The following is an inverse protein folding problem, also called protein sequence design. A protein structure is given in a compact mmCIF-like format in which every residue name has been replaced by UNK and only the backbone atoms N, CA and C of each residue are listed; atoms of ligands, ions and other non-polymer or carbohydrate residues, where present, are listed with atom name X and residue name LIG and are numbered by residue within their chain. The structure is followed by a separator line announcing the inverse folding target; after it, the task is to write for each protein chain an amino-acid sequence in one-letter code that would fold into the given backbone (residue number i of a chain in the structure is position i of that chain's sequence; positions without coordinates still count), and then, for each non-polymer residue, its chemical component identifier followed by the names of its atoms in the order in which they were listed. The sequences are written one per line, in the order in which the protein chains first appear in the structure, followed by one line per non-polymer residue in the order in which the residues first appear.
data_IF_065421824988
#
_entry.id   IF_065421824988
#
_cell.length_a   1.000
_cell.length_b   1.000
_cell.length_c   1.000
_cell.angle_alpha   90.00
_cell.angle_beta   90.00
_cell.angle_gamma   90.00
#
_symmetry.space_group_name_H-M   'P 1'
#
loop_
_entity.id
_entity.type
_entity.pdbx_description
1 polymer ?
#
# COMPACT_ATOMS: atom_id res chain seq x y z
N UNK A 1 -34.90 -55.21 1.24
CA UNK A 1 -33.91 -55.12 1.81
C UNK A 1 -32.49 -54.87 0.99
N UNK A 2 -32.19 -53.53 0.47
CA UNK A 2 -31.09 -52.72 -0.61
C UNK A 2 -30.53 -51.76 0.31
N UNK A 3 -29.22 -51.86 0.21
CA UNK A 3 -28.38 -51.27 0.84
C UNK A 3 -28.15 -50.09 -0.03
N UNK A 4 -27.88 -48.79 0.66
CA UNK A 4 -27.72 -47.90 0.06
C UNK A 4 -26.15 -47.71 0.40
N UNK A 5 -25.41 -46.97 -1.09
CA UNK A 5 -24.03 -47.10 -0.72
C UNK A 5 -23.83 -45.85 -0.18
N UNK A 6 -22.85 -45.73 0.94
CA UNK A 6 -22.25 -44.84 1.43
C UNK A 6 -21.43 -43.99 0.86
N UNK A 7 -21.61 -42.31 1.08
CA UNK A 7 -21.24 -41.47 0.25
C UNK A 7 -20.38 -40.68 1.46
N UNK A 8 -19.35 -41.06 1.89
CA UNK A 8 -18.42 -40.46 2.62
C UNK A 8 -17.23 -39.98 1.73
N UNK A 9 -17.42 -38.22 1.09
CA UNK A 9 -16.47 -37.72 0.24
C UNK A 9 -16.30 -36.62 1.40
N UNK A 10 -15.26 -36.72 2.04
CA UNK A 10 -14.88 -36.18 2.84
C UNK A 10 -14.06 -35.01 1.97
N UNK A 11 -14.19 -33.77 0.93
CA UNK A 11 -13.65 -32.91 0.59
C UNK A 11 -13.53 -31.77 1.32
N UNK A 12 -12.48 -32.08 2.27
CA UNK A 12 -11.77 -31.40 3.28
C UNK A 12 -10.45 -30.59 2.07
N UNK A 13 -10.51 -29.16 1.91
CA UNK A 13 -9.88 -28.69 1.37
C UNK A 13 -8.20 -28.92 2.10
N UNK A 14 -7.41 -29.77 1.72
CA UNK A 14 -6.13 -30.02 2.72
C UNK A 14 -5.66 -28.86 2.39
N UNK A 15 -4.96 -28.42 4.18
CA UNK A 15 -4.21 -26.99 4.54
C UNK A 15 -2.59 -27.60 3.41
N UNK A 16 -2.56 -26.37 3.24
CA UNK A 16 -1.03 -26.33 2.48
C UNK A 16 -0.36 -26.66 3.82
N UNK A 17 0.15 -27.96 3.83
CA UNK A 17 1.41 -28.85 4.59
C UNK A 17 2.78 -28.12 4.57
N UNK A 18 2.64 -26.78 5.11
CA UNK A 18 3.84 -26.28 5.49
C UNK A 18 5.00 -27.45 6.30
N UNK A 19 5.69 -28.21 5.90
CA UNK A 19 6.32 -29.16 5.63
C UNK A 19 7.65 -28.89 7.06
N UNK A 20 7.41 -28.30 7.88
CA UNK A 20 8.00 -27.41 8.79
C UNK A 20 7.12 -27.12 10.34
N UNK A 21 7.57 -27.98 11.30
CA UNK A 21 6.68 -27.53 12.65
C UNK A 21 6.72 -26.27 13.16
N UNK A 22 5.52 -25.89 13.59
CA UNK A 22 5.53 -24.55 13.90
C UNK A 22 6.48 -24.10 14.80
N UNK A 23 7.16 -22.68 14.57
CA UNK A 23 8.45 -22.14 15.43
C UNK A 23 7.71 -21.64 16.59
N UNK A 24 7.20 -21.94 17.84
CA UNK A 24 6.44 -21.82 19.27
C UNK A 24 7.34 -20.53 19.41
N UNK A 25 7.28 -19.24 18.71
CA UNK A 25 7.55 -17.95 19.21
C UNK A 25 6.47 -17.20 19.70
N UNK A 26 5.95 -16.98 20.88
CA UNK A 26 4.60 -16.32 20.57
C UNK A 26 5.18 -14.36 20.90
N UNK A 27 6.28 -14.29 21.43
CA UNK A 27 6.59 -12.84 21.55
C UNK A 27 7.01 -12.55 19.89
N UNK A 28 7.10 -13.04 19.29
CA UNK A 28 8.09 -12.60 17.78
C UNK A 28 6.46 -12.23 16.70
N UNK A 29 5.19 -12.57 17.26
CA UNK A 29 4.34 -12.33 16.68
C UNK A 29 3.81 -10.55 16.92
N UNK A 30 4.23 -9.95 18.04
CA UNK A 30 3.89 -8.79 18.28
C UNK A 30 5.28 -8.29 17.43
N UNK A 31 6.31 -8.19 17.26
CA UNK A 31 7.41 -7.40 16.55
C UNK A 31 6.59 -7.68 15.11
N UNK A 32 6.46 -8.49 14.72
CA UNK A 32 6.05 -8.96 13.12
C UNK A 32 4.63 -7.79 13.03
N UNK A 33 3.50 -8.02 14.20
CA UNK A 33 2.74 -6.85 13.97
C UNK A 33 3.34 -5.32 14.18
N UNK A 34 4.22 -5.10 14.87
CA UNK A 34 5.56 -3.76 14.57
C UNK A 34 6.01 -3.27 13.03
N UNK A 35 5.87 -4.69 12.26
CA UNK A 35 6.86 -3.97 11.16
C UNK A 35 5.61 -3.97 10.02
N UNK A 36 4.42 -4.42 10.13
CA UNK A 36 3.32 -4.04 9.51
C UNK A 36 2.91 -2.83 9.65
N UNK A 37 2.76 -2.00 10.98
CA UNK A 37 2.32 -0.81 10.91
C UNK A 37 3.14 0.12 10.78
N UNK A 38 4.73 0.12 10.92
CA UNK A 38 5.54 0.91 10.33
C UNK A 38 6.05 0.82 8.97
N UNK A 39 5.90 -0.21 7.91
CA UNK A 39 5.66 -0.16 6.73
C UNK A 39 4.47 0.12 5.97
N UNK A 40 3.06 -0.13 6.81
CA UNK A 40 1.94 0.83 5.92
C UNK A 40 1.97 2.45 6.32
N UNK A 41 2.77 2.40 7.87
CA UNK A 41 2.72 4.38 8.06
C UNK A 41 3.78 5.07 6.87
N UNK A 42 4.66 4.36 6.62
CA UNK A 42 5.81 5.01 6.07
C UNK A 42 5.18 4.74 4.62
N UNK A 43 4.13 3.82 3.90
CA UNK A 43 3.85 4.02 2.60
C UNK A 43 2.88 5.02 2.42
N UNK A 44 2.08 5.41 3.19
CA UNK A 44 0.76 6.17 3.20
C UNK A 44 1.11 7.36 3.75
N UNK A 45 2.57 8.27 4.53
CA UNK A 45 3.06 9.13 4.25
C UNK A 45 3.24 9.90 3.01
N UNK A 46 3.95 8.91 2.31
CA UNK A 46 4.11 9.42 0.73
C UNK A 46 2.96 10.75 0.41
N UNK A 47 1.48 10.26 0.69
CA UNK A 47 0.25 10.64 0.23
C UNK A 47 0.18 12.43 1.37
N UNK A 48 1.21 12.36 2.19
CA UNK A 48 1.13 13.91 2.91
C UNK A 48 2.52 14.77 2.00
N UNK A 49 3.03 13.65 1.68
CA UNK A 49 4.37 14.67 1.21
C UNK A 49 4.39 15.20 -0.09
N UNK A 50 3.70 14.30 -1.04
CA UNK A 50 3.20 15.06 -2.29
C UNK A 50 3.15 16.74 -2.45
N UNK A 51 2.30 16.52 -1.65
CA UNK A 51 1.38 18.34 -1.94
C UNK A 51 2.71 19.27 -1.71
N UNK A 52 3.68 18.82 -0.53
CA UNK A 52 4.43 19.65 0.32
C UNK A 52 5.59 19.67 -0.46
N UNK A 53 5.57 19.19 -1.70
CA UNK A 53 7.05 18.52 -2.83
C UNK A 53 6.40 19.60 -3.65
N UNK A 54 5.01 18.95 -3.95
CA UNK A 54 4.27 20.20 -5.23
C UNK A 54 4.87 21.81 -5.06
N UNK A 55 4.48 21.91 -4.36
CA UNK A 55 4.31 23.87 -3.78
C UNK A 55 5.87 24.13 -3.37
N UNK A 56 6.76 23.14 -3.04
CA UNK A 56 8.61 23.36 -2.31
C UNK A 56 9.04 23.51 -3.92
N UNK A 57 8.29 22.86 -5.35
CA UNK A 57 9.25 22.82 -6.01
C UNK A 57 8.68 23.35 -7.54
N UNK A 58 7.41 23.92 -7.31
CA UNK A 58 6.27 24.36 -8.33
C UNK A 58 6.14 23.23 -9.29
N UNK A 59 6.26 21.56 -8.60
CA UNK A 59 5.94 20.87 -9.67
C UNK A 59 4.17 20.86 -10.38
N UNK A 60 4.73 20.23 -11.67
CA UNK A 60 3.10 19.73 -11.92
C UNK A 60 2.52 18.91 -11.42
N UNK A 61 1.56 17.97 -11.60
CA UNK A 61 1.09 16.83 -11.17
C UNK A 61 1.68 15.93 -11.85
N UNK A 62 1.82 15.80 -12.77
CA UNK A 62 2.75 14.63 -13.32
C UNK A 62 4.17 14.75 -12.26
N UNK A 63 4.57 15.64 -12.26
CA UNK A 63 5.91 15.26 -11.71
C UNK A 63 5.88 15.17 -9.82
N UNK A 64 5.23 15.57 -9.70
CA UNK A 64 4.31 15.61 -8.32
C UNK A 64 4.47 13.65 -8.02
N UNK A 65 3.78 13.60 -9.28
CA UNK A 65 3.05 11.61 -8.95
C UNK A 65 4.73 10.92 -9.08
N UNK A 66 6.15 11.45 -9.34
CA UNK A 66 7.03 10.64 -9.33
C UNK A 66 7.69 10.40 -8.26
N UNK A 67 7.04 11.03 -7.03
CA UNK A 67 6.98 9.99 -5.62
C UNK A 67 6.49 8.72 -5.72
N UNK A 68 5.38 8.65 -6.24
CA UNK A 68 5.19 7.41 -5.83
C UNK A 68 5.40 6.52 -7.14
N UNK A 69 5.68 6.72 -7.95
CA UNK A 69 6.72 5.96 -8.84
C UNK A 69 8.16 5.70 -8.86
N UNK A 70 9.19 6.70 -8.27
CA UNK A 70 9.96 5.61 -7.58
C UNK A 70 10.03 5.20 -6.58
N UNK A 71 8.86 5.45 -5.14
CA UNK A 71 8.58 4.51 -4.45
C UNK A 71 8.08 2.95 -4.82
N UNK A 72 7.46 2.94 -5.78
CA UNK A 72 6.77 1.71 -6.50
C UNK A 72 7.87 1.07 -7.60
N UNK A 73 8.92 1.52 -8.10
CA UNK A 73 9.73 1.18 -8.74
C UNK A 73 10.45 0.09 -7.66
N UNK A 74 10.65 0.25 -6.84
CA UNK A 74 11.51 -0.11 -5.80
C UNK A 74 11.06 -1.72 -5.50
N UNK A 75 9.88 -1.57 -5.61
CA UNK A 75 9.35 -3.43 -5.60
C UNK A 75 9.23 -3.89 -6.74
N UNK A 76 9.66 -3.11 -8.18
CA UNK A 76 10.13 -3.95 -9.07
C UNK A 76 11.63 -4.61 -9.18
N UNK A 77 12.33 -3.76 -8.65
CA UNK A 77 14.20 -3.52 -9.11
C UNK A 77 14.28 -4.89 -7.65
N UNK A 78 13.79 -3.72 -6.35
CA UNK A 78 14.53 -4.70 -4.84
C UNK A 78 13.55 -5.95 -4.77
N UNK A 79 12.06 -6.24 -5.45
CA UNK A 79 11.83 -7.38 -4.83
C UNK A 79 12.57 -8.85 -4.97
N UNK A 80 12.94 -9.03 -6.31
CA UNK A 80 13.40 -10.27 -6.03
C UNK A 80 14.85 -10.32 -5.44
N UNK A 81 15.67 -9.76 -5.67
CA UNK A 81 17.11 -9.37 -5.26
C UNK A 81 17.07 -9.21 -3.83
N UNK A 82 16.08 -8.92 -2.74
CA UNK A 82 15.69 -8.78 -1.56
C UNK A 82 15.33 -10.06 -1.54
N UNK A 83 14.21 -10.62 -1.92
CA UNK A 83 13.78 -12.30 -1.92
C UNK A 83 15.07 -13.10 -1.78
N UNK A 84 16.12 -13.25 -2.50
CA UNK A 84 17.20 -14.10 -2.39
C UNK A 84 18.55 -13.25 -1.48
N UNK A 85 18.40 -12.19 -0.94
CA UNK A 85 19.16 -11.75 0.07
C UNK A 85 18.45 -12.65 1.44
N UNK A 86 17.19 -12.43 1.63
CA UNK A 86 16.38 -12.82 3.06
C UNK A 86 16.55 -14.42 2.69
N UNK A 87 16.46 -15.30 1.75
CA UNK A 87 17.04 -16.56 1.50
C UNK A 87 18.15 -16.95 2.33
N UNK A 88 19.08 -16.23 1.83
CA UNK A 88 20.33 -15.96 2.16
C UNK A 88 20.97 -15.89 3.31
N UNK A 89 20.36 -14.80 4.28
CA UNK A 89 20.84 -14.40 5.35
C UNK A 89 19.60 -14.95 6.72
N UNK A 90 18.42 -15.23 6.40
CA UNK A 90 17.15 -15.50 6.87
C UNK A 90 16.49 -14.50 7.65
N UNK A 91 15.16 -14.64 7.90
CA UNK A 91 14.03 -13.83 7.92
C UNK A 91 14.39 -12.68 8.91
N UNK A 92 15.26 -13.18 10.52
CA UNK A 92 15.47 -11.57 11.36
C UNK A 92 16.45 -11.24 11.02
N UNK A 93 17.67 -11.51 10.27
CA UNK A 93 19.04 -10.42 9.31
C UNK A 93 18.37 -9.58 8.06
N UNK A 94 16.98 -10.43 7.90
CA UNK A 94 16.29 -9.62 6.20
C UNK A 94 15.81 -8.26 6.65
N UNK A 95 15.14 -9.23 7.93
CA UNK A 95 14.33 -7.21 8.22
C UNK A 95 15.05 -6.49 9.09
N UNK A 96 15.99 -6.99 9.44
CA UNK A 96 17.04 -5.61 10.17
C UNK A 96 18.35 -5.02 9.01
N UNK A 97 18.68 -5.93 7.24
CA UNK A 97 18.58 -5.07 6.44
C UNK A 97 17.91 -4.54 5.60
N UNK A 98 16.28 -4.73 5.70
CA UNK A 98 15.30 -3.69 5.47
C UNK A 98 14.48 -2.58 6.14
N UNK A 99 15.19 -2.50 7.31
CA UNK A 99 15.10 -1.23 8.87
C UNK A 99 16.17 -0.40 8.51
N UNK A 100 17.71 -1.01 8.35
CA UNK A 100 18.78 -0.16 8.53
C UNK A 100 18.74 0.65 6.86
N UNK A 101 18.25 -0.07 5.48
CA UNK A 101 17.66 0.35 4.42
C UNK A 101 17.14 1.57 4.92
N UNK A 102 16.46 1.27 5.50
CA UNK A 102 14.86 2.60 5.55
C UNK A 102 15.20 3.61 6.57
N UNK A 103 16.49 3.32 7.11
CA UNK A 103 16.59 4.44 8.24
C UNK A 103 17.68 4.98 7.22
N UNK A 104 18.61 4.60 6.24
CA UNK A 104 19.43 5.45 5.20
C UNK A 104 18.93 6.19 4.50
N UNK A 105 17.25 5.81 4.04
CA UNK A 105 16.39 6.62 3.15
C UNK A 105 15.90 8.02 4.07
N UNK A 106 15.83 7.57 5.26
CA UNK A 106 15.30 9.02 5.79
C UNK A 106 16.33 9.71 6.79
N UNK A 107 17.50 9.40 6.30
CA UNK A 107 18.87 10.19 6.23
C UNK A 107 19.26 10.78 4.95
N UNK A 108 18.74 10.50 4.06
CA UNK A 108 19.06 10.87 2.85
C UNK A 108 18.17 12.19 2.96
N UNK A 109 16.96 12.56 3.18
CA UNK A 109 16.09 13.71 3.58
C UNK A 109 17.02 14.93 3.81
N UNK A 110 18.01 14.68 4.84
CA UNK A 110 19.27 15.80 5.32
C UNK A 110 19.94 16.36 4.16
N UNK A 111 20.41 15.61 2.92
CA UNK A 111 21.26 16.29 2.03
C UNK A 111 20.15 16.43 0.84
N UNK A 112 19.19 16.30 1.12
CA UNK A 112 18.05 16.54 -0.45
C UNK A 112 17.69 17.68 0.20
N UNK A 113 17.78 18.04 1.30
CA UNK A 113 16.85 19.59 1.95
C UNK A 113 18.02 20.42 1.60
N UNK A 114 19.03 19.78 1.81
CA UNK A 114 20.29 21.10 1.70
C UNK A 114 20.58 21.05 0.41
N UNK A 115 20.33 20.71 -0.35
CA UNK A 115 20.86 20.92 -1.97
C UNK A 115 19.40 21.65 -2.39
N UNK A 116 18.02 20.77 -1.99
CA UNK A 116 16.76 21.80 -2.65
C UNK A 116 16.59 21.05 -4.03
N UNK A 117 16.92 19.84 -3.94
CA UNK A 117 16.66 19.37 -5.46
C UNK A 117 16.14 18.21 -5.16
N UNK A 118 14.97 18.53 -6.28
CA UNK A 118 13.90 17.25 -6.72
C UNK A 118 13.94 15.68 -6.50
N UNK A 119 15.45 15.66 -7.19
CA UNK A 119 15.94 14.00 -7.85
C UNK A 119 16.21 13.73 -6.76
N UNK A 120 16.76 14.54 -5.60
CA UNK A 120 17.59 14.03 -4.00
C UNK A 120 16.52 13.24 -3.61
N UNK A 121 14.85 14.50 -3.42
CA UNK A 121 14.15 13.44 -2.86
C UNK A 121 13.58 12.16 -3.44
N UNK A 122 13.66 12.15 -4.52
CA UNK A 122 13.06 11.01 -5.11
C UNK A 122 14.07 9.38 -4.94
N UNK A 123 15.58 9.84 -5.01
CA UNK A 123 16.69 9.25 -4.77
C UNK A 123 16.06 8.72 -2.81
N UNK A 124 15.68 9.45 -2.03
CA UNK A 124 15.70 9.13 -1.11
C UNK A 124 14.32 8.51 -1.00
N UNK A 125 13.65 8.39 -1.18
CA UNK A 125 12.33 7.99 -1.07
C UNK A 125 12.31 6.64 -2.02
N UNK A 126 13.33 6.06 -2.99
CA UNK A 126 13.84 4.58 -3.59
C UNK A 126 14.49 4.03 -2.52
N UNK A 127 15.27 4.62 -1.89
CA UNK A 127 16.50 3.80 -0.80
C UNK A 127 15.30 3.54 0.65
N UNK A 128 14.26 4.34 0.74
CA UNK A 128 13.61 4.00 1.41
C UNK A 128 12.41 2.97 1.51
N UNK A 129 11.56 3.02 0.41
CA UNK A 129 11.23 1.95 -0.07
C UNK A 129 11.42 0.85 -0.20
N UNK A 130 12.78 1.12 -1.08
CA UNK A 130 13.93 -0.30 -1.21
C UNK A 130 14.10 -1.14 0.44
N UNK A 131 13.94 -0.19 1.12
CA UNK A 131 13.84 -1.15 3.24
C UNK A 131 12.42 -1.58 3.06
N UNK A 132 11.64 -1.04 2.93
CA UNK A 132 10.33 -1.22 3.00
C UNK A 132 9.82 -3.09 2.18
N UNK A 133 10.48 -2.65 0.90
CA UNK A 133 10.07 -3.93 0.26
C UNK A 133 10.80 -5.06 1.22
N UNK A 134 12.04 -5.36 1.46
CA UNK A 134 12.78 -5.90 2.20
C UNK A 134 12.30 -6.59 3.45
N UNK A 135 11.44 -5.55 3.97
CA UNK A 135 10.76 -5.48 5.13
C UNK A 135 9.47 -6.39 5.01
N UNK A 136 8.63 -6.29 4.09
CA UNK A 136 7.67 -7.03 3.79
C UNK A 136 8.07 -8.58 3.34
N UNK A 137 8.81 -8.19 2.01
CA UNK A 137 9.76 -10.17 2.08
C UNK A 137 10.28 -10.97 3.44
N UNK A 138 10.06 -10.20 4.35
CA UNK A 138 10.47 -11.25 5.75
C UNK A 138 8.88 -10.71 6.04
N UNK A 139 8.26 -10.16 6.43
CA UNK A 139 7.05 -9.61 7.46
C UNK A 139 5.57 -10.84 6.98
N UNK A 140 5.54 -11.16 5.33
CA UNK A 140 4.67 -11.65 5.51
C UNK A 140 4.79 -13.48 5.35
N UNK A 141 5.78 -13.86 5.14
CA UNK A 141 6.18 -15.25 5.09
C UNK A 141 6.16 -15.99 6.71
N UNK A 142 6.79 -14.60 7.12
CA UNK A 142 7.28 -14.57 9.08
C UNK A 142 6.01 -14.83 10.14
N UNK A 143 4.95 -14.21 10.09
CA UNK A 143 3.88 -14.32 10.31
C UNK A 143 3.03 -15.60 10.49
N UNK A 144 3.43 -16.09 8.59
CA UNK A 144 2.51 -17.57 8.52
C UNK A 144 3.07 -18.51 9.03
N UNK A 145 4.97 -18.42 9.66
CA UNK A 145 5.32 -19.06 10.32
C UNK A 145 4.72 -19.59 11.55
N UNK A 146 4.58 -18.12 12.33
CA UNK A 146 4.27 -18.31 13.53
C UNK A 146 3.17 -18.80 13.86
N UNK A 147 2.92 -19.92 14.31
CA UNK A 147 2.29 -20.40 15.14
C UNK A 147 1.26 -21.44 13.75
N UNK A 148 -0.06 -22.60 14.41
CA UNK A 148 -0.42 -23.40 13.56
C UNK A 148 -0.71 -23.14 12.15
N UNK A 149 -0.89 -23.76 11.23
CA UNK A 149 -1.45 -23.36 9.99
C UNK A 149 -2.97 -23.08 9.65
N UNK A 150 -3.31 -23.84 10.59
CA UNK A 150 -5.01 -23.41 10.79
C UNK A 150 -5.19 -21.95 11.07
N UNK A 151 -4.33 -21.25 11.64
CA UNK A 151 -4.58 -20.17 12.22
C UNK A 151 -4.09 -19.07 11.34
N UNK A 152 -3.35 -19.26 10.20
CA UNK A 152 -2.27 -18.62 9.14
C UNK A 152 -3.07 -17.58 8.71
N UNK A 153 -3.99 -17.70 8.03
CA UNK A 153 -5.00 -16.28 7.35
C UNK A 153 -5.59 -15.68 8.57
N UNK A 154 -6.36 -16.01 9.43
CA UNK A 154 -6.25 -14.97 10.61
C UNK A 154 -5.22 -14.17 11.16
N UNK A 155 -3.93 -14.92 10.99
CA UNK A 155 -2.96 -14.20 11.74
C UNK A 155 -2.62 -13.36 10.64
N UNK A 156 -2.51 -13.43 9.61
CA UNK A 156 -1.94 -12.22 8.28
C UNK A 156 -2.92 -11.01 8.30
N UNK A 157 -4.49 -11.22 8.59
CA UNK A 157 -5.40 -10.93 8.13
C UNK A 157 -5.37 -9.99 9.85
N UNK A 158 -5.26 -10.42 10.87
CA UNK A 158 -4.83 -9.15 12.17
C UNK A 158 -3.54 -8.31 11.74
N UNK A 159 -2.24 -9.16 11.79
CA UNK A 159 -1.27 -8.20 10.96
C UNK A 159 -1.39 -7.69 10.25
N UNK A 160 -2.12 -7.71 8.83
CA UNK A 160 -2.72 -6.58 7.98
C UNK A 160 -3.40 -5.47 8.69
N UNK A 161 -4.13 -5.72 9.68
CA UNK A 161 -4.87 -4.48 10.29
C UNK A 161 -4.35 -3.63 10.90
N UNK A 162 -2.81 -3.98 11.60
CA UNK A 162 -2.14 -3.17 12.13
C UNK A 162 -1.36 -2.54 11.19
N UNK A 163 -1.03 -2.95 10.15
CA UNK A 163 -1.08 -2.15 8.14
C UNK A 163 -2.07 -0.95 8.37
N UNK A 164 -3.01 -1.42 8.26
CA UNK A 164 -4.05 -0.24 8.26
C UNK A 164 -3.97 1.04 9.42
N UNK A 165 -3.86 0.26 10.16
CA UNK A 165 -3.59 1.07 11.56
C UNK A 165 -2.59 2.16 11.04
N UNK A 166 -1.08 1.97 10.80
CA UNK A 166 -0.14 2.81 10.31
C UNK A 166 -0.58 3.72 9.53
N UNK A 167 -1.13 3.25 8.34
CA UNK A 167 -1.76 3.96 7.42
C UNK A 167 -2.54 4.77 7.40
N UNK A 168 -4.03 4.66 8.95
CA UNK A 168 -4.39 6.07 9.19
C UNK A 168 -3.28 6.94 10.41
N UNK A 169 -3.22 6.09 11.06
CA UNK A 169 -2.11 6.96 12.12
C UNK A 169 -1.49 7.71 11.82
N UNK A 170 -0.03 7.42 10.78
CA UNK A 170 0.66 8.02 10.24
C UNK A 170 0.62 9.77 9.61
N UNK A 171 -0.42 9.68 8.16
CA UNK A 171 -0.62 10.57 7.79
C UNK A 171 -1.30 11.70 9.06
N UNK A 172 -1.94 11.53 9.77
CA UNK A 172 -2.49 12.54 10.56
C UNK A 172 -1.52 13.25 11.50
N UNK A 173 -0.51 12.25 11.92
CA UNK A 173 0.67 12.79 12.39
C UNK A 173 1.69 13.38 11.56
N UNK A 174 1.92 12.96 10.50
CA UNK A 174 2.71 13.75 9.21
C UNK A 174 2.04 14.99 9.30
N UNK A 175 1.26 15.18 9.01
CA UNK A 175 0.51 16.29 8.12
C UNK A 175 0.68 17.06 9.67
N UNK A 176 0.52 17.23 11.01
CA UNK A 176 1.29 18.28 11.84
C UNK A 176 2.69 18.60 11.57
N UNK A 177 3.56 17.45 11.58
CA UNK A 177 4.91 17.72 11.31
C UNK A 177 5.23 18.16 10.22
N UNK A 178 4.97 17.98 8.95
CA UNK A 178 5.31 18.26 7.83
C UNK A 178 4.91 19.54 6.94
N UNK A 179 3.26 19.32 7.33
CA UNK A 179 2.58 20.73 6.69
C UNK A 179 2.15 21.37 7.74
N UNK A 180 2.40 21.21 8.78
CA UNK A 180 2.29 22.74 9.83
C UNK A 180 3.13 23.56 9.59
N UNK A 181 4.14 23.61 8.82
CA UNK A 181 5.02 25.00 8.49
C UNK A 181 4.12 25.66 7.49
N UNK A 182 3.43 26.68 7.51
CA UNK A 182 2.90 27.81 6.86
C UNK A 182 3.96 28.96 6.81
N UNK A 183 4.40 28.87 5.41
CA UNK A 183 4.89 30.23 4.91
C UNK A 183 4.02 30.69 4.57
N UNK A 184 3.91 32.28 4.69
CA UNK A 184 2.90 33.34 3.95
C UNK A 184 3.23 33.30 2.61
N UNK A 185 4.35 33.17 2.06
CA UNK A 185 4.70 33.15 0.59
C UNK A 185 5.25 31.82 -0.17
N UNK A 186 4.91 31.85 -1.25
CA UNK A 186 4.81 30.88 -2.08
C UNK A 186 5.99 30.69 -3.13
N UNK A 187 6.73 29.66 -3.19
CA UNK A 187 7.68 29.43 -4.29
C UNK A 187 7.59 29.73 -5.62
N UNK A 188 6.59 30.34 -6.12
CA UNK A 188 6.00 30.88 -7.00
C UNK A 188 6.62 31.86 -7.30
N UNK A 189 6.36 32.87 -5.73
CA UNK A 189 6.80 33.83 -6.21
C UNK A 189 7.87 34.62 -5.68
N UNK A 190 9.30 33.59 -5.07
CA UNK A 190 10.47 33.76 -5.34
C UNK A 190 11.22 33.18 -6.25
N UNK A 191 12.65 34.15 -6.30
CA UNK A 191 13.45 33.40 -7.28
C UNK A 191 15.12 33.69 -6.75
N UNK A 192 15.96 32.99 -7.32
CA UNK A 192 17.00 33.29 -7.02
C UNK A 192 17.64 32.64 -5.57
N UNK A 193 18.45 33.14 -5.08
CA UNK A 193 18.68 32.67 -3.42
C UNK A 193 17.92 32.82 -2.55
N UNK A 194 16.62 33.82 -2.97
CA UNK A 194 15.58 33.60 -1.41
C UNK A 194 14.71 32.61 -1.95
N UNK A 195 14.66 31.96 -3.27
CA UNK A 195 13.69 30.59 -3.58
C UNK A 195 14.69 29.32 -2.87
N UNK A 196 16.20 29.13 -2.92
CA UNK A 196 16.95 28.39 -2.30
C UNK A 196 16.96 28.40 -1.02
N UNK A 197 16.78 29.85 -0.09
CA UNK A 197 16.51 29.73 1.04
C UNK A 197 15.40 29.35 1.73
N UNK A 198 13.69 29.42 1.38
CA UNK A 198 12.90 29.15 1.17
C UNK A 198 12.81 27.91 1.06
N UNK A 199 13.35 27.23 -0.25
CA UNK A 199 13.16 25.81 -0.24
C UNK A 199 13.92 24.73 0.64
N UNK A 200 14.99 25.65 1.43
CA UNK A 200 16.21 24.73 2.27
C UNK A 200 15.26 24.80 3.80
N UNK A 201 14.45 26.23 4.33
CA UNK A 201 13.49 26.38 5.44
C UNK A 201 12.83 25.44 5.69
N UNK A 202 11.63 25.35 4.03
CA UNK A 202 10.87 24.52 4.47
C UNK A 202 10.73 22.94 3.92
N UNK A 203 11.32 22.62 3.86
CA UNK A 203 12.15 21.24 3.45
C UNK A 203 12.81 20.59 5.12
N UNK A 204 13.24 21.64 5.86
CA UNK A 204 13.67 21.37 7.06
C UNK A 204 12.21 20.16 8.31
N UNK A 205 11.29 20.86 7.61
CA UNK A 205 9.83 19.97 8.57
C UNK A 205 9.66 18.89 8.06
N UNK A 206 9.94 18.71 6.60
CA UNK A 206 10.37 17.12 6.08
C UNK A 206 11.55 16.19 6.89
N UNK A 207 12.99 16.90 6.74
CA UNK A 207 13.77 16.15 7.59
C UNK A 207 13.85 15.77 8.90
N UNK A 208 13.17 16.80 9.88
CA UNK A 208 12.46 16.73 11.09
C UNK A 208 11.55 15.62 11.04
N UNK A 209 10.34 15.62 10.51
CA UNK A 209 9.80 14.27 10.22
C UNK A 209 10.50 13.31 10.01
N UNK A 210 11.27 12.69 8.96
CA UNK A 210 11.87 11.47 8.39
C UNK A 210 13.26 11.32 9.77
N UNK A 211 13.92 12.11 10.10
CA UNK A 211 14.50 11.83 11.37
C UNK A 211 13.79 11.14 12.38
N UNK A 212 12.78 11.80 13.11
CA UNK A 212 11.70 11.25 14.31
C UNK A 212 11.83 9.87 14.09
N UNK A 213 11.74 9.39 12.61
CA UNK A 213 10.87 8.24 11.92
C UNK A 213 12.33 6.97 11.84
N UNK A 214 13.06 8.20 11.23
CA UNK A 214 14.51 6.80 11.73
C UNK A 214 15.16 6.79 12.83
N UNK A 215 14.65 7.88 13.95
CA UNK A 215 14.92 7.01 15.63
C UNK A 215 14.02 5.98 16.27
N UNK A 216 12.85 6.01 15.91
CA UNK A 216 11.73 4.93 15.85
C UNK A 216 12.05 3.73 15.31
N UNK A 217 12.24 3.94 13.72
CA UNK A 217 12.99 2.68 12.85
C UNK A 217 13.85 1.70 13.40
N UNK A 218 15.38 2.60 14.58
CA UNK A 218 16.35 2.84 14.79
C UNK A 218 15.98 1.44 16.20
N UNK A 219 15.46 1.58 17.02
CA UNK A 219 14.69 1.31 18.11
C UNK A 219 14.02 -0.11 17.83
N UNK A 220 13.35 -0.10 16.76
CA UNK A 220 13.18 -0.99 16.08
C UNK A 220 14.09 -2.44 15.81
N UNK A 221 14.88 -1.76 14.79
CA UNK A 221 16.00 -2.41 14.02
C UNK A 221 16.87 -3.30 15.49
N UNK A 222 17.17 -2.77 16.25
CA UNK A 222 17.72 -2.69 17.48
C UNK A 222 16.99 -3.84 18.24
N UNK A 223 15.94 -3.97 18.55
CA UNK A 223 15.24 -4.95 19.00
C UNK A 223 15.50 -5.98 17.96
N UNK A 224 15.34 -6.34 16.43
CA UNK A 224 15.34 -7.35 16.08
C UNK A 224 16.42 -8.05 16.21
N UNK A 225 17.57 -6.97 16.15
CA UNK A 225 18.72 -7.52 15.87
C UNK A 225 19.24 -8.49 17.33
N UNK A 226 18.74 -8.10 18.63
CA UNK A 226 18.92 -8.67 19.82
C UNK A 226 18.17 -10.27 19.80
N UNK A 227 17.32 -10.50 18.84
CA UNK A 227 16.61 -12.18 18.85
C UNK A 227 16.71 -12.25 17.54
N UNK A 228 17.57 -12.02 16.42
CA UNK A 228 17.96 -12.37 15.40
C UNK A 228 18.45 -13.70 15.05
N UNK A 229 18.53 -14.40 16.45
CA UNK A 229 19.18 -15.94 16.31
C UNK A 229 18.08 -16.37 16.49
N UNK A 230 16.92 -16.59 16.94
CA UNK A 230 15.86 -16.99 17.42
C UNK A 230 15.19 -18.01 16.58
N UNK A 231 15.07 -17.60 15.50
CA UNK A 231 14.47 -17.96 14.49
C UNK A 231 15.90 -19.44 13.42
N UNK A 232 15.44 -20.74 13.74
CA UNK A 232 16.08 -21.39 13.08
C UNK A 232 15.61 -22.51 12.22
N UNK A 233 16.00 -23.11 11.48
CA UNK A 233 15.64 -24.36 10.06
C UNK A 233 14.67 -23.54 9.51
N UNK A 234 14.56 -22.19 8.74
CA UNK A 234 13.72 -21.90 8.01
C UNK A 234 14.18 -22.43 6.51
N UNK A 235 13.37 -22.94 5.87
CA UNK A 235 13.24 -23.52 4.22
C UNK A 235 12.48 -22.51 3.76
N UNK A 236 13.05 -21.97 2.69
CA UNK A 236 11.98 -21.27 1.82
C UNK A 236 11.78 -22.01 0.56
N UNK A 237 10.38 -22.25 -0.10
CA UNK A 237 10.06 -22.66 -1.69
C UNK A 237 10.78 -21.83 -2.44
N UNK A 238 11.04 -22.38 -3.44
CA UNK A 238 11.77 -21.72 -4.92
C UNK A 238 10.45 -21.47 -5.50
N UNK A 239 9.82 -20.37 -5.46
CA UNK A 239 9.19 -19.40 -6.30
C UNK A 239 9.53 -19.27 -7.76
N UNK A 240 9.09 -20.29 -9.21
CA UNK A 240 9.38 -19.78 -10.35
C UNK A 240 8.77 -19.01 -10.92
N UNK A 241 9.33 -17.71 -11.21
CA UNK A 241 8.78 -16.75 -12.29
C UNK A 241 8.27 -17.15 -13.41
N UNK A 242 9.00 -17.71 -14.25
CA UNK A 242 8.15 -18.16 -15.48
C UNK A 242 7.18 -19.29 -15.40
N UNK A 243 6.74 -19.76 -14.35
CA UNK A 243 5.74 -20.60 -14.19
C UNK A 243 4.43 -19.68 -13.69
N UNK A 244 4.84 -18.52 -12.72
CA UNK A 244 3.91 -17.53 -12.31
C UNK A 244 3.57 -17.20 -14.20
N UNK A 245 4.08 -16.42 -14.61
CA UNK A 245 4.46 -15.35 -15.80
C UNK A 245 2.83 -16.97 -16.81
N UNK A 246 2.86 -17.98 -16.89
CA UNK A 246 2.60 -19.14 -17.29
C UNK A 246 0.74 -18.65 -17.01
N UNK A 247 0.76 -18.53 -15.80
CA UNK A 247 -0.66 -18.34 -15.50
C UNK A 247 -1.59 -17.24 -15.55
N UNK A 248 -0.57 -16.06 -16.11
CA UNK A 248 -1.72 -15.11 -16.82
C UNK A 248 -2.37 -14.95 -18.00
N UNK A 249 -2.29 -16.49 -18.46
CA UNK A 249 -3.03 -17.36 -19.83
C UNK A 249 -4.27 -18.15 -19.07
N UNK A 250 -3.84 -18.20 -17.81
CA UNK A 250 -5.41 -18.43 -17.40
C UNK A 250 -6.41 -17.03 -16.94
N UNK A 251 -7.78 -17.12 -17.83
CA UNK A 251 -8.28 -16.12 -17.68
C UNK A 251 -9.27 -15.16 -16.43
N UNK A 252 -9.24 -16.21 -15.59
CA UNK A 252 -9.62 -15.57 -14.50
C UNK A 252 -8.38 -14.89 -13.59
N UNK A 253 -7.11 -16.12 -13.19
CA UNK A 253 -6.12 -15.51 -13.20
C UNK A 253 -5.14 -14.41 -13.76
N UNK A 254 -5.51 -13.94 -14.96
CA UNK A 254 -4.93 -12.89 -15.55
C UNK A 254 -5.87 -11.37 -15.34
N UNK A 255 -7.07 -11.73 -15.55
CA UNK A 255 -8.17 -10.34 -15.39
C UNK A 255 -7.95 -10.09 -13.84
N UNK A 256 -7.73 -11.13 -13.06
CA UNK A 256 -7.64 -11.01 -11.23
C UNK A 256 -6.26 -9.84 -11.04
N UNK A 257 -4.81 -10.50 -11.58
CA UNK A 257 -3.86 -9.92 -11.52
C UNK A 257 -4.15 -8.49 -12.23
N UNK A 258 -4.37 -8.39 -13.64
CA UNK A 258 -5.21 -6.62 -13.96
C UNK A 258 -5.36 -6.14 -13.28
N UNK A 259 -6.71 -6.60 -12.82
CA UNK A 259 -7.17 -6.11 -11.18
C UNK A 259 -6.78 -5.78 -10.03
N UNK A 260 -5.85 -6.02 -10.12
CA UNK A 260 -4.41 -5.88 -8.51
C UNK A 260 -3.96 -4.78 -9.36
N UNK A 261 -3.24 -4.63 -10.93
CA UNK A 261 -2.96 -3.57 -10.95
C UNK A 261 -3.29 -2.43 -11.37
N UNK A 262 -5.03 -1.91 -11.65
CA UNK A 262 -5.70 -1.07 -11.83
C UNK A 262 -6.42 -0.55 -10.31
N UNK A 263 -6.43 -1.50 -9.62
CA UNK A 263 -7.24 -1.26 -7.70
C UNK A 263 -5.66 -0.70 -7.19
N UNK A 264 -4.41 -0.97 -7.15
CA UNK A 264 -3.58 -0.45 -6.58
C UNK A 264 -3.22 0.94 -7.02
N UNK A 265 -3.30 0.44 -8.63
CA UNK A 265 -3.23 2.08 -9.19
C UNK A 265 -4.23 3.12 -8.84
N UNK A 266 -5.41 2.84 -8.76
CA UNK A 266 -6.52 3.73 -8.39
C UNK A 266 -6.76 4.08 -6.94
N UNK A 267 -6.77 3.57 -5.95
CA UNK A 267 -6.54 3.58 -4.82
C UNK A 267 -5.47 4.65 -4.45
N UNK A 268 -4.05 4.62 -4.86
CA UNK A 268 -2.82 5.12 -4.58
C UNK A 268 -3.08 6.31 -5.51
N UNK A 269 -3.69 6.66 -6.55
CA UNK A 269 -3.38 8.08 -7.39
C UNK A 269 -4.74 8.73 -6.41
N UNK A 270 -5.84 8.25 -5.99
CA UNK A 270 -7.00 8.80 -5.27
C UNK A 270 -5.73 9.53 -4.10
N UNK A 271 -5.32 8.38 -3.18
CA UNK A 271 -4.51 8.85 -2.09
C UNK A 271 -3.60 10.20 -2.21
N UNK A 272 -2.85 10.02 -3.29
CA UNK A 272 -1.76 11.08 -3.43
C UNK A 272 -2.09 12.05 -3.68
N UNK A 273 -3.66 12.58 -4.45
CA UNK A 273 -3.80 13.49 -5.10
C UNK A 273 -5.05 14.21 -4.10
N UNK A 274 -5.32 13.45 -3.03
CA UNK A 274 -6.61 14.16 -2.30
C UNK A 274 -6.44 14.98 -1.93
N UNK A 275 -5.50 15.45 -0.84
CA UNK A 275 -5.23 16.67 -0.62
C UNK A 275 -4.78 17.94 -1.01
N UNK A 276 -4.49 17.61 -2.53
CA UNK A 276 -4.85 18.85 -3.36
C UNK A 276 -6.07 19.00 -4.22
N UNK A 277 -7.12 17.98 -3.99
CA UNK A 277 -8.45 17.98 -4.47
C UNK A 277 -8.98 18.57 -3.15
N UNK A 278 -8.74 18.16 -2.11
CA UNK A 278 -9.63 18.89 -0.59
C UNK A 278 -9.37 20.59 -0.07
N UNK A 279 -7.99 20.62 -1.23
CA UNK A 279 -7.85 22.30 -0.85
C UNK A 279 -8.38 23.31 -1.96
N UNK A 280 -9.05 22.74 -3.17
CA UNK A 280 -9.61 23.36 -3.87
C UNK A 280 -11.26 24.23 -3.63
N UNK A 281 -10.83 25.62 -3.82
CA UNK A 281 -11.82 26.82 -3.49
C UNK A 281 -13.68 25.74 -3.41
N UNK A 282 -13.56 25.32 -4.81
CA UNK A 282 -15.06 24.44 -4.71
C UNK A 282 -15.07 22.89 -3.91
N UNK A 283 -14.14 22.78 -3.47
CA UNK A 283 -14.52 21.33 -2.82
C UNK A 283 -14.49 21.85 -1.31
N UNK A 284 -13.12 21.74 -0.38
CA UNK A 284 -13.60 22.39 1.26
C UNK A 284 -12.72 23.64 1.66
N UNK A 285 -12.02 23.87 0.60
CA UNK A 285 -11.49 25.37 0.80
C UNK A 285 -10.21 25.45 1.97
N UNK A 286 -10.00 24.08 2.16
CA UNK A 286 -9.44 24.30 3.86
C UNK A 286 -7.62 24.06 3.39
N UNK A 287 -6.59 24.75 4.94
CA UNK A 287 -5.31 24.83 4.48
C UNK A 287 -4.73 23.60 4.52
N UNK A 288 -3.70 23.19 3.58
CA UNK A 288 -3.08 21.82 3.42
C UNK A 288 -2.50 20.77 4.70
N UNK A 289 -2.79 21.37 5.44
CA UNK A 289 -2.39 20.60 7.10
C UNK A 289 -3.66 19.97 7.45
N UNK A 290 -4.84 20.50 7.06
CA UNK A 290 -6.13 20.24 8.12
C UNK A 290 -6.83 19.53 6.71
N UNK A 291 -6.72 19.48 5.50
CA UNK A 291 -6.91 18.80 4.47
C UNK A 291 -6.02 17.14 4.43
N UNK A 292 -4.51 17.19 4.84
CA UNK A 292 -3.34 16.36 5.13
C UNK A 292 -3.96 15.88 6.34
N UNK A 293 -5.07 15.99 7.56
CA UNK A 293 -5.19 15.00 8.47
C UNK A 293 -6.83 14.20 8.28
N UNK A 294 -6.98 14.71 7.09
CA UNK A 294 -8.22 14.31 6.68
C UNK A 294 -7.63 12.62 5.41
N UNK A 295 -7.03 13.24 4.95
CA UNK A 295 -5.92 11.29 4.54
C UNK A 295 -6.55 10.39 5.66
N UNK A 296 -6.67 10.62 6.74
CA UNK A 296 -6.23 9.48 7.97
C UNK A 296 -8.33 8.81 7.78
N UNK A 297 -8.98 9.67 7.25
CA UNK A 297 -10.35 9.52 7.31
C UNK A 297 -10.51 8.52 6.34
N UNK A 298 -9.88 9.02 5.08
CA UNK A 298 -9.63 7.84 3.51
C UNK A 298 -9.08 6.52 4.39
N UNK A 299 -7.81 6.28 4.92
CA UNK A 299 -7.61 5.08 4.96
C UNK A 299 -7.67 4.49 6.17
N UNK A 300 -8.54 5.39 7.19
CA UNK A 300 -9.56 4.44 8.75
C UNK A 300 -10.71 4.30 7.71
N UNK A 301 -11.33 4.54 6.65
CA UNK A 301 -11.73 4.34 5.96
C UNK A 301 -12.14 2.87 5.68
N UNK A 302 -11.00 2.28 5.07
CA UNK A 302 -10.48 0.91 4.84
C UNK A 302 -10.33 -0.14 6.06
N UNK A 303 -9.75 0.50 6.79
CA UNK A 303 -9.29 -0.34 8.02
C UNK A 303 -10.76 -0.37 9.07
N UNK A 304 -11.79 0.44 9.22
CA UNK A 304 -13.17 0.25 9.05
C UNK A 304 -14.02 -1.41 8.55
N UNK A 305 -13.76 -0.99 6.77
CA UNK A 305 -14.58 -1.37 5.72
C UNK A 305 -14.04 -3.23 6.45
N UNK A 306 -12.60 -3.40 6.68
CA UNK A 306 -12.59 -4.41 6.39
C UNK A 306 -12.71 -5.34 7.76
N UNK A 307 -13.08 -4.99 8.51
CA UNK A 307 -13.66 -5.39 9.46
C UNK A 307 -15.23 -5.86 9.05
N UNK A 308 -15.86 -4.66 8.67
CA UNK A 308 -16.96 -4.90 8.13
C UNK A 308 -17.58 -6.02 7.16
N UNK A 309 -16.33 -5.99 5.49
CA UNK A 309 -16.22 -6.47 4.83
C UNK A 309 -16.38 -8.07 5.73
N UNK A 310 -15.06 -8.12 6.24
CA UNK A 310 -14.93 -9.74 6.71
C UNK A 310 -16.12 -10.01 6.89
N UNK A 311 -17.15 -9.51 7.85
CA UNK A 311 -18.48 -10.11 8.62
C UNK A 311 -19.29 -10.28 7.22
N UNK A 312 -19.04 -9.62 6.11
CA UNK A 312 -20.59 -9.63 5.35
C UNK A 312 -19.77 -10.79 4.10
N UNK A 313 -18.45 -11.15 3.76
CA UNK A 313 -17.93 -12.01 3.28
C UNK A 313 -18.05 -13.33 3.52
N UNK A 314 -18.61 -13.58 4.98
CA UNK A 314 -19.06 -15.17 5.56
C UNK A 314 -20.35 -15.49 4.69
N UNK A 315 -20.91 -14.32 4.19
CA UNK A 315 -22.63 -14.76 3.65
C UNK A 315 -22.85 -14.33 2.60
N UNK A 316 -21.95 -13.60 1.93
CA UNK A 316 -22.33 -13.04 0.62
C UNK A 316 -20.99 -13.41 -0.24
N UNK A 317 -21.24 -13.71 -1.72
CA UNK A 317 -20.27 -14.22 -2.81
C UNK A 317 -19.41 -13.17 -2.44
N UNK A 318 -17.97 -13.40 -2.39
CA UNK A 318 -16.81 -12.29 -2.90
C UNK A 318 -16.88 -11.92 -4.31
N UNK A 319 -17.39 -12.13 -5.31
CA UNK A 319 -17.83 -11.61 -6.24
C UNK A 319 -18.64 -10.58 -6.71
N UNK A 320 -19.76 -10.84 -5.63
CA UNK A 320 -20.94 -9.67 -5.86
C UNK A 320 -20.03 -8.57 -4.55
N UNK A 321 -19.90 -9.05 -3.65
CA UNK A 321 -19.19 -7.95 -2.15
C UNK A 321 -18.08 -7.09 -3.53
N UNK A 322 -17.27 -7.54 -4.19
CA UNK A 322 -16.14 -7.02 -5.55
C UNK A 322 -16.92 -5.96 -5.63
N UNK A 323 -18.04 -6.29 -6.79
CA UNK A 323 -18.61 -5.20 -7.41
C UNK A 323 -19.62 -4.56 -6.72
N UNK A 324 -20.08 -4.98 -5.82
CA UNK A 324 -20.73 -4.01 -4.95
C UNK A 324 -19.81 -2.63 -4.26
N UNK A 325 -18.69 -2.83 -4.14
CA UNK A 325 -17.67 -1.98 -3.38
C UNK A 325 -16.98 -1.01 -4.38
N UNK A 326 -16.75 -1.62 -5.92
CA UNK A 326 -16.32 -1.06 -6.96
C UNK A 326 -17.36 -0.03 -7.46
N UNK A 327 -18.54 -0.73 -7.77
CA UNK A 327 -19.81 0.19 -7.87
C UNK A 327 -19.74 1.32 -6.45
N UNK A 328 -19.77 1.05 -5.90
CA UNK A 328 -19.92 2.39 -4.55
C UNK A 328 -18.69 3.09 -4.92
N UNK A 329 -17.96 2.87 -5.38
CA UNK A 329 -16.67 3.72 -5.09
C UNK A 329 -16.36 4.54 -7.16
N UNK A 330 -17.40 3.88 -7.60
CA UNK A 330 -17.77 5.22 -8.34
C UNK A 330 -18.57 5.99 -8.23
N UNK A 331 -20.23 5.72 -7.87
CA UNK A 331 -21.19 6.69 -7.16
C UNK A 331 -20.17 7.65 -6.51
N UNK A 332 -19.40 6.87 -5.79
CA UNK A 332 -18.65 7.92 -4.56
C UNK A 332 -17.79 9.10 -5.48
N UNK A 333 -17.06 8.57 -6.34
CA UNK A 333 -16.64 9.34 -7.08
C UNK A 333 -17.42 10.33 -7.77
N UNK A 334 -18.49 9.86 -8.63
CA UNK A 334 -19.38 10.99 -9.66
C UNK A 334 -20.26 11.91 -8.62
N UNK A 335 -20.49 11.50 -7.48
CA UNK A 335 -21.26 12.30 -6.05
C UNK A 335 -19.58 13.66 -6.38
N UNK A 336 -18.81 12.89 -5.79
CA UNK A 336 -17.90 14.01 -5.88
C UNK A 336 -17.39 15.03 -6.78
N UNK A 337 -17.38 15.06 -8.01
CA UNK A 337 -17.18 15.25 -9.22
C UNK A 337 -18.15 16.36 -9.84
N UNK A 338 -19.76 15.63 -9.22
CA UNK A 338 -20.50 16.69 -9.96
C UNK A 338 -21.51 17.81 -8.51
N UNK A 339 -20.87 17.63 -7.38
CA UNK A 339 -21.10 17.84 -6.86
C UNK A 339 -19.79 19.38 -5.93
N UNK A 340 -20.26 20.09 -4.84
CA UNK A 340 -19.36 21.05 -3.99
C UNK A 340 -19.44 20.68 -2.70
N UNK A 341 -18.04 21.73 -2.04
CA UNK A 341 -18.31 21.81 -0.51
C UNK A 341 -18.49 20.50 -0.12
N UNK A 342 -18.53 20.51 0.76
CA UNK A 342 -18.24 19.39 2.10
C UNK A 342 -18.84 17.84 1.66
N UNK A 343 -20.18 17.89 0.49
CA UNK A 343 -20.07 16.69 0.03
C UNK A 343 -19.37 16.60 -1.12
N UNK A 344 -18.60 17.03 -2.06
CA UNK A 344 -17.84 16.40 -2.71
C UNK A 344 -16.71 16.32 -1.82
N UNK A 345 -16.14 16.89 -0.84
CA UNK A 345 -14.84 16.28 -0.30
C UNK A 345 -14.98 14.80 0.11
N UNK A 346 -16.30 14.83 1.25
CA UNK A 346 -16.39 13.71 1.90
C UNK A 346 -16.92 12.36 1.18
N UNK A 347 -17.05 12.62 -0.01
CA UNK A 347 -17.65 11.17 -0.87
C UNK A 347 -16.29 10.88 -1.30
N UNK A 348 -15.16 11.81 -1.86
CA UNK A 348 -13.98 11.28 -2.09
C UNK A 348 -13.39 10.31 -0.88
N UNK A 349 -13.73 11.39 0.00
CA UNK A 349 -12.80 10.14 1.07
C UNK A 349 -13.48 9.40 1.57
N UNK A 350 -14.91 8.89 1.22
CA UNK A 350 -15.91 7.71 1.91
C UNK A 350 -14.95 7.08 0.51
N UNK A 351 -14.29 6.90 -0.56
CA UNK A 351 -13.74 5.90 -1.33
C UNK A 351 -13.09 4.96 -1.15
N UNK A 352 -12.62 5.27 0.37
CA UNK A 352 -11.59 4.83 1.37
C UNK A 352 -12.36 3.38 1.58
N UNK A 353 -13.60 3.64 2.35
CA UNK A 353 -14.42 2.71 2.87
C UNK A 353 -14.61 1.25 2.17
N UNK A 354 -14.56 1.99 0.52
CA UNK A 354 -15.18 0.62 -0.37
C UNK A 354 -13.87 -0.03 -1.18
N UNK A 355 -12.75 0.93 -0.97
CA UNK A 355 -11.26 0.19 -1.26
C UNK A 355 -11.20 -0.49 -0.22
N UNK A 356 -11.68 -1.26 0.76
CA UNK A 356 -11.09 -1.56 1.84
C UNK A 356 -10.72 -3.16 1.85
N UNK A 357 -11.97 -3.97 1.08
CA UNK A 357 -11.66 -5.65 0.87
C UNK A 357 -11.33 -5.38 -0.84
N UNK A 358 -11.40 -4.63 -1.71
CA UNK A 358 -10.91 -4.98 -3.08
C UNK A 358 -9.58 -6.17 -3.08
N UNK A 359 -8.53 -5.50 -2.47
CA UNK A 359 -7.49 -6.40 -2.84
C UNK A 359 -7.29 -7.61 -2.17
N UNK A 360 -7.98 -7.83 -0.78
CA UNK A 360 -7.88 -9.69 -0.79
C UNK A 360 -9.05 -10.24 -1.44
N UNK A 361 -10.21 -9.76 -1.54
CA UNK A 361 -10.88 -10.42 -2.32
C UNK A 361 -10.50 -10.63 -3.82
N UNK A 362 -10.09 -9.41 -4.50
CA UNK A 362 -9.58 -9.69 -6.06
C UNK A 362 -7.93 -11.09 -5.38
N UNK A 363 -7.36 -10.88 -4.94
CA UNK A 363 -6.45 -11.90 -4.57
C UNK A 363 -6.99 -13.14 -5.02
N UNK A 364 -7.91 -13.28 -3.58
CA UNK A 364 -8.82 -14.58 -3.65
C UNK A 364 -8.67 -15.20 -4.41
N UNK A 365 -9.99 -14.25 -4.89
CA UNK A 365 -10.91 -14.65 -5.99
C UNK A 365 -9.76 -15.12 -7.78
N UNK A 366 -8.44 -14.41 -7.65
CA UNK A 366 -8.14 -14.72 -8.96
C UNK A 366 -6.83 -16.15 -8.37
N UNK A 367 -6.36 -16.19 -7.32
CA UNK A 367 -5.86 -17.70 -6.74
C UNK A 367 -6.77 -18.79 -6.75
N UNK A 368 -7.76 -18.59 -7.11
CA UNK A 368 -8.70 -19.69 -6.87
C UNK A 368 -9.01 -21.26 -7.68
N UNK A 369 -8.68 -22.13 -7.08
CA UNK A 369 -7.91 -23.38 -8.16
C UNK A 369 -6.75 -23.18 -8.64
N UNK A 370 -5.97 -22.60 -8.00
CA UNK A 370 -4.46 -23.07 -8.67
C UNK A 370 -3.99 -23.59 -7.94
N UNK A 371 -4.07 -24.40 -6.82
CA UNK A 371 -3.61 -25.90 -5.97
C UNK A 371 -1.65 -25.45 -5.52
N UNK A 372 -1.04 -26.55 -6.39
CA UNK A 372 0.70 -25.95 -5.68
C UNK A 372 1.15 -25.30 -6.49
N UNK A 373 0.14 -23.93 -7.33
CA UNK A 373 0.78 -22.47 -7.99
C UNK A 373 0.59 -21.56 -7.43
N UNK A 374 0.03 -21.64 -6.41
CA UNK A 374 -0.67 -20.82 -5.88
C UNK A 374 0.36 -19.64 -4.80
N UNK A 375 1.63 -20.51 -4.67
CA UNK A 375 2.71 -19.15 -4.69
C UNK A 375 3.22 -19.03 -5.83
N UNK A 376 3.46 -18.87 -6.85
CA UNK A 376 3.35 -18.33 -8.75
C UNK A 376 3.30 -17.23 -8.73
N UNK A 377 1.17 -17.79 -8.68
CA UNK A 377 0.47 -16.92 -8.47
C UNK A 377 0.43 -15.62 -7.43
N UNK A 378 1.08 -15.94 -6.39
CA UNK A 378 1.21 -14.84 -5.41
C UNK A 378 2.29 -13.58 -5.64
N UNK A 379 3.24 -14.80 -6.56
CA UNK A 379 4.48 -13.63 -6.90
C UNK A 379 4.33 -12.42 -8.18
N UNK A 380 3.12 -13.56 -8.97
CA UNK A 380 2.54 -12.55 -9.76
C UNK A 380 1.84 -11.34 -9.78
N UNK A 381 0.78 -11.59 -8.53
CA UNK A 381 -0.27 -10.70 -8.10
C UNK A 381 0.61 -9.57 -7.43
N UNK A 382 2.01 -9.84 -6.78
CA UNK A 382 3.00 -9.09 -6.19
C UNK A 382 3.69 -7.89 -7.29
N UNK A 383 4.00 -8.53 -8.52
CA UNK A 383 4.12 -7.71 -9.52
C UNK A 383 3.38 -6.61 -10.16
N UNK A 384 2.35 -7.19 -10.05
CA UNK A 384 0.83 -6.46 -10.09
C UNK A 384 0.69 -4.54 -9.21
N UNK A 385 1.24 -5.35 -7.91
CA UNK A 385 1.17 -3.95 -7.32
C UNK A 385 1.95 -2.55 -8.11
N UNK A 386 2.78 -2.42 -8.85
CA UNK A 386 3.34 -1.93 -9.59
C UNK A 386 2.85 -0.83 -10.33
N UNK A 387 0.99 -1.29 -10.43
CA UNK A 387 -0.13 -0.18 -10.76
C UNK A 387 -0.31 1.00 -10.07
N UNK A 388 0.70 0.83 -8.91
CA UNK A 388 0.82 2.23 -8.22
C UNK A 388 1.67 3.07 -8.51
N UNK A 389 2.48 2.97 -9.31
CA UNK A 389 3.45 3.57 -9.92
C UNK A 389 3.11 4.24 -11.32
N UNK A 390 1.81 3.44 -12.05
CA UNK A 390 1.38 3.63 -13.31
C UNK A 390 0.11 4.76 -13.17
N UNK A 391 -0.88 4.33 -12.59
CA UNK A 391 -1.91 5.08 -12.53
C UNK A 391 -2.22 6.14 -12.31
N UNK A 392 -0.95 6.29 -10.98
CA UNK A 392 -0.84 7.89 -10.39
C UNK A 392 -0.02 8.70 -11.51
N UNK A 393 1.01 8.43 -11.78
CA UNK A 393 1.53 9.08 -13.39
C UNK A 393 0.87 9.60 -14.07
N UNK A 394 -0.34 8.44 -14.73
CA UNK A 394 -1.35 8.68 -15.83
C UNK A 394 -2.85 9.59 -15.51
N UNK A 395 -2.66 9.66 -13.84
CA UNK A 395 -3.96 10.69 -13.59
C UNK A 395 -3.21 11.97 -13.35
N UNK A 396 -2.11 12.26 -12.61
CA UNK A 396 -1.23 13.41 -12.48
C UNK A 396 -0.81 13.80 -13.95
N UNK A 397 -0.77 13.17 -14.82
CA UNK A 397 -0.70 13.91 -16.65
C UNK A 397 -1.96 14.83 -17.13
N UNK A 398 -2.96 13.54 -16.16
CA UNK A 398 -4.37 13.95 -16.94
C UNK A 398 -4.65 15.22 -15.71
N UNK A 399 -4.73 15.22 -14.93
CA UNK A 399 -4.88 16.13 -13.96
C UNK A 399 -4.34 17.74 -14.74
N UNK A 400 -3.36 17.45 -14.84
CA UNK A 400 -2.74 18.87 -15.48
C UNK A 400 -3.02 19.00 -16.53
N UNK A 401 -3.84 18.20 -17.62
CA UNK A 401 -4.84 18.51 -18.76
C UNK A 401 -6.20 19.49 -18.45
N UNK A 402 -6.87 18.54 -17.71
CA UNK A 402 -8.08 18.72 -17.13
C UNK A 402 -8.82 19.24 -16.07
N UNK A 403 -7.55 19.02 -14.79
CA UNK A 403 -7.99 19.41 -13.50
C UNK A 403 -8.54 17.86 -12.46
N UNK A 404 -8.02 18.41 -11.57
CA UNK A 404 -7.90 17.05 -10.48
C UNK A 404 -9.60 15.91 -10.53
N UNK A 405 -10.40 17.03 -10.34
CA UNK A 405 -11.99 16.50 -10.81
C UNK A 405 -12.11 15.67 -11.79
N UNK A 406 -12.20 16.23 -12.82
CA UNK A 406 -11.67 15.60 -14.37
C UNK A 406 -11.48 14.36 -14.56
N UNK A 407 -9.97 14.61 -13.77
CA UNK A 407 -8.96 13.30 -13.88
C UNK A 407 -9.27 11.62 -12.94
N UNK A 408 -10.38 12.40 -11.90
CA UNK A 408 -10.86 11.27 -11.38
C UNK A 408 -11.46 10.28 -12.22
N UNK A 409 -11.73 10.52 -13.36
CA UNK A 409 -12.76 9.76 -14.50
C UNK A 409 -11.39 8.66 -14.74
N UNK A 410 -10.06 8.66 -14.42
CA UNK A 410 -9.14 7.61 -14.75
C UNK A 410 -9.58 6.56 -13.73
N UNK A 411 -9.67 6.52 -11.91
CA UNK A 411 -9.93 5.69 -11.32
C UNK A 411 -11.33 5.00 -11.36
N UNK A 412 -12.36 5.78 -11.69
CA UNK A 412 -13.73 5.37 -12.44
C UNK A 412 -13.78 4.25 -13.09
N UNK A 413 -12.92 4.37 -13.72
CA UNK A 413 -13.05 3.56 -15.09
C UNK A 413 -11.93 1.97 -14.47
N UNK A 414 -11.53 2.40 -14.12
CA UNK A 414 -10.20 0.98 -13.35
C UNK A 414 -11.51 0.38 -12.53
N UNK A 415 -11.94 1.04 -11.29
CA UNK A 415 -13.24 0.55 -10.90
C UNK A 415 -14.39 -0.11 -11.52
N UNK A 416 -14.76 0.40 -12.59
CA UNK A 416 -15.60 -0.55 -13.72
C UNK A 416 -14.98 -1.58 -14.15
N UNK A 417 -14.01 -1.38 -14.55
CA UNK A 417 -13.51 -2.86 -14.78
C UNK A 417 -12.95 -4.05 -13.76
N UNK A 418 -13.16 -3.26 -12.33
CA UNK A 418 -12.78 -4.40 -11.17
C UNK A 418 -14.19 -4.80 -10.84
N UNK A 419 -15.16 -4.16 -11.16
CA UNK A 419 -16.64 -4.49 -10.82
C UNK A 419 -16.97 -5.53 -11.85
N UNK A 420 -16.71 -5.20 -13.08
CA UNK A 420 -16.73 -6.51 -14.02
C UNK A 420 -16.04 -7.58 -14.19
N UNK A 421 -15.06 -7.78 -13.21
CA UNK A 421 -14.43 -8.98 -12.72
C UNK A 421 -15.35 -9.37 -11.64
N UNK A 422 -15.79 -8.78 -10.65
CA UNK A 422 -16.33 -9.04 -9.58
C UNK A 422 -17.94 -9.94 -10.02
N UNK A 423 -18.88 -8.95 -11.22
CA UNK A 423 -19.54 -9.44 -11.61
C UNK A 423 -19.26 -10.81 -12.12
N UNK A 424 -17.88 -11.13 -13.50
CA UNK A 424 -17.27 -12.60 -13.35
C UNK A 424 -17.09 -13.69 -12.88
N UNK A 425 -16.34 -13.13 -11.47
CA UNK A 425 -15.73 -13.97 -10.81
C UNK A 425 -17.01 -14.39 -9.66
N UNK A 426 -18.38 -13.98 -10.05
CA UNK A 426 -19.16 -14.14 -8.92
C UNK A 426 -19.79 -15.51 -8.97
N UNK A 427 -19.37 -16.40 -9.69
CA UNK A 427 -19.38 -17.88 -9.93
C UNK A 427 -18.38 -18.89 -9.36
N UNK A 428 -18.39 -19.77 -8.69
CA UNK A 428 -17.34 -20.55 -8.26
C UNK A 428 -16.30 -20.71 -9.68
N UNK A 429 -15.41 -20.86 -9.48
CA UNK A 429 -14.66 -20.90 -10.78
C UNK A 429 -14.28 -22.80 -11.64
#
# INVERSE_FOLDING_TARGET
MALAPDVSSSTDPHPVELDSPPVDAPGLNYFVFGLFFIFGGITSLNDVIIPKLKELFDLSFFEASLVQVWFFIAYAVVGIPGSKLVKKIGYMRGAVVGLCLMIAGCLMFIPASQTAIFAMFLLAYFVLASGVVIVQVVANPLISLLGPPSTTHSRLTFAQAFNSLGTTVFPYFGSILILGSLATVTAAELSGQALQEYRTAESQAIVNGYLGLAVAIAVVAGVVWLFRNRLKGERHEETSLSEGLALLKRPRFGYGAACIFLYVGAEVAIGSFIVNYLMQADVLAIPEQQAGKLISIYWGGALVGRFIGSAVLRVVSPGKVLAFNAIGAIALILISTNTTGTISGYSLLAVGLMNSIMFPTIFSLACEKLGTKAADGSGIINVAIAGGAVIPAMYGALADQVGLGAALTLPAICYAIIAGFGYYARRPA
#
